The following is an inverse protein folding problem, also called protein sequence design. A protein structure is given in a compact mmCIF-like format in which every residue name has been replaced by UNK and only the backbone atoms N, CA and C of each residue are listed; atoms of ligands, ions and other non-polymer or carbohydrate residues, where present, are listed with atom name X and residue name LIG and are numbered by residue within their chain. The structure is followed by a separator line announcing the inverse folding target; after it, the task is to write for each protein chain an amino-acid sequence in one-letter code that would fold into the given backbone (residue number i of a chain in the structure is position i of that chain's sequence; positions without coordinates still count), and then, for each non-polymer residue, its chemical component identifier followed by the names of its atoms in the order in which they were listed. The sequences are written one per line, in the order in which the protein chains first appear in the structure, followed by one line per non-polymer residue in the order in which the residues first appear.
data_IF_341785558714
#
_entry.id   IF_341785558714
#
_cell.length_a   1.000
_cell.length_b   1.000
_cell.length_c   1.000
_cell.angle_alpha   90.00
_cell.angle_beta   90.00
_cell.angle_gamma   90.00
#
_symmetry.space_group_name_H-M   'P 1'
#
loop_
_entity.id
_entity.type
_entity.pdbx_description
1 polymer ?
#
# COMPACT_ATOMS: atom_id res chain seq x y z
N UNK A 1 -4.80 18.35 -3.10
CA UNK A 1 -6.31 17.86 -3.38
C UNK A 1 -7.21 17.36 -2.34
N UNK A 2 -8.06 17.34 -2.58
CA UNK A 2 -8.96 16.84 -1.39
C UNK A 2 -9.76 15.67 -1.58
N UNK A 3 -9.60 14.72 -0.86
CA UNK A 3 -10.49 13.50 -0.73
C UNK A 3 -12.03 13.53 -0.62
N UNK A 4 -13.16 12.87 -0.87
CA UNK A 4 -14.31 13.16 -0.73
C UNK A 4 -14.88 11.73 0.24
N UNK A 5 -13.81 11.68 0.93
CA UNK A 5 -13.82 10.90 2.56
C UNK A 5 -13.78 11.28 4.11
N UNK A 6 -14.97 11.54 4.57
CA UNK A 6 -14.85 11.51 5.99
C UNK A 6 -13.33 10.99 6.64
N UNK A 7 -12.85 11.52 7.42
CA UNK A 7 -11.11 10.90 7.94
C UNK A 7 -10.91 11.73 9.27
N UNK A 8 -9.95 11.09 10.02
CA UNK A 8 -9.55 11.28 11.48
C UNK A 8 -8.54 12.44 11.62
N UNK A 9 -7.94 13.45 10.64
CA UNK A 9 -7.70 14.32 10.53
C UNK A 9 -8.42 15.59 11.39
N UNK A 10 -7.38 16.14 12.20
CA UNK A 10 -7.81 17.31 13.19
C UNK A 10 -6.94 18.20 12.95
N UNK A 11 -5.82 18.57 13.02
CA UNK A 11 -4.43 19.54 12.74
C UNK A 11 -3.13 19.11 12.47
N UNK A 12 -2.49 20.16 12.22
CA UNK A 12 -1.07 19.41 11.25
C UNK A 12 -0.63 20.44 12.85
N UNK A 13 0.32 19.77 13.82
CA UNK A 13 0.95 20.28 14.64
C UNK A 13 2.78 21.03 14.81
N UNK A 14 3.23 20.02 13.80
CA UNK A 14 4.17 20.30 13.19
C UNK A 14 4.57 19.50 12.22
N UNK A 15 5.76 19.52 11.50
CA UNK A 15 6.05 18.99 10.09
C UNK A 15 5.67 17.23 10.14
N UNK A 16 5.90 16.90 11.26
CA UNK A 16 6.29 15.40 11.69
C UNK A 16 5.05 14.62 12.65
N UNK A 17 3.81 15.80 13.15
CA UNK A 17 3.42 15.39 14.34
C UNK A 17 1.97 16.12 13.64
N UNK A 18 0.66 15.05 13.73
CA UNK A 18 -0.75 15.33 13.28
C UNK A 18 -1.17 15.06 14.61
N UNK A 19 -2.26 15.76 15.04
CA UNK A 19 -3.59 14.87 15.83
C UNK A 19 -5.01 14.61 15.07
N UNK A 20 -5.34 13.74 15.27
CA UNK A 20 -6.13 12.69 14.79
C UNK A 20 -7.28 12.83 15.84
N UNK A 21 -8.28 12.21 15.50
CA UNK A 21 -9.65 11.43 16.34
C UNK A 21 -9.41 10.05 16.67
N UNK A 22 -9.80 9.87 18.37
CA UNK A 22 -9.45 8.38 18.48
C UNK A 22 -10.77 7.62 17.86
N UNK A 23 -10.43 6.33 17.46
CA UNK A 23 -11.77 5.30 16.94
C UNK A 23 -11.01 4.04 17.10
N UNK A 24 -11.86 3.35 17.09
CA UNK A 24 -11.79 1.95 16.76
C UNK A 24 -11.37 1.19 15.42
N UNK A 25 -10.11 0.81 14.97
CA UNK A 25 -9.84 0.38 13.61
C UNK A 25 -10.86 -0.58 13.58
N UNK A 26 -11.16 -0.89 12.15
CA UNK A 26 -11.17 -2.18 11.30
C UNK A 26 -9.95 -3.01 11.33
N UNK A 27 -10.28 -4.43 11.66
CA UNK A 27 -9.29 -5.32 11.36
C UNK A 27 -8.86 -5.82 10.08
N UNK A 28 -8.95 -5.26 9.00
CA UNK A 28 -8.51 -5.35 7.71
C UNK A 28 -8.19 -4.42 7.02
N UNK A 29 -6.68 -4.28 6.25
CA UNK A 29 -6.24 -3.86 5.34
C UNK A 29 -6.91 -3.24 4.11
N UNK A 30 -7.57 -2.55 3.37
CA UNK A 30 -8.01 -2.14 2.53
C UNK A 30 -6.79 -1.83 1.34
N UNK A 31 -6.43 -2.97 0.48
CA UNK A 31 -5.20 -2.65 -0.37
C UNK A 31 -6.14 -2.94 -1.80
N UNK A 32 -5.56 -1.81 -2.61
CA UNK A 32 -6.74 -1.63 -3.86
C UNK A 32 -5.35 -1.84 -4.61
N UNK A 33 -5.55 -2.29 -5.85
CA UNK A 33 -4.49 -2.74 -6.93
C UNK A 33 -5.35 -2.37 -8.56
N UNK A 34 -4.29 -1.35 -9.43
CA UNK A 34 -4.17 -1.18 -10.36
C UNK A 34 -3.40 -2.45 -11.52
N UNK A 35 -2.83 -2.70 -11.01
CA UNK A 35 -1.62 -3.57 -11.79
C UNK A 35 -1.27 -4.68 -11.21
N UNK A 36 -1.04 -5.60 -12.04
CA UNK A 36 -0.69 -6.91 -11.80
C UNK A 36 0.86 -7.25 -11.46
N UNK A 37 1.22 -6.93 -9.92
CA UNK A 37 1.83 -7.17 -9.30
C UNK A 37 2.22 -7.53 -7.87
N UNK A 38 3.11 -7.38 -7.36
CA UNK A 38 3.42 -7.88 -5.99
C UNK A 38 2.86 -8.92 -5.82
N UNK A 39 1.92 -8.99 -4.51
CA UNK A 39 1.78 -10.34 -3.87
C UNK A 39 0.58 -10.70 -4.61
N UNK A 40 0.19 -10.34 -5.62
CA UNK A 40 -1.21 -10.51 -6.07
C UNK A 40 -0.71 -11.31 -7.77
N UNK A 41 0.12 -11.32 -7.78
CA UNK A 41 1.53 -11.74 -9.09
C UNK A 41 2.05 -12.68 -8.51
N UNK A 42 2.44 -12.72 -7.42
CA UNK A 42 3.06 -13.80 -6.81
C UNK A 42 1.95 -15.05 -6.33
N UNK A 43 0.97 -14.58 -5.83
CA UNK A 43 -0.13 -15.38 -5.38
C UNK A 43 -0.60 -16.44 -6.49
N UNK A 44 -1.01 -15.79 -8.01
CA UNK A 44 -1.07 -16.19 -8.92
C UNK A 44 -0.32 -16.82 -9.86
N UNK A 45 0.83 -16.38 -9.85
CA UNK A 45 2.15 -17.33 -10.26
C UNK A 45 2.03 -19.11 -9.40
N UNK A 46 1.82 -19.06 -8.03
CA UNK A 46 2.28 -19.79 -7.42
C UNK A 46 0.86 -20.80 -7.73
N UNK A 47 -0.07 -20.41 -8.43
CA UNK A 47 -1.50 -21.51 -7.83
C UNK A 47 -2.67 -21.22 -7.02
N UNK A 48 -2.14 -20.07 -6.21
CA UNK A 48 -2.82 -19.69 -5.13
C UNK A 48 -4.12 -18.60 -5.42
N UNK A 49 -4.33 -18.22 -6.36
CA UNK A 49 -5.39 -17.28 -6.84
C UNK A 49 -5.12 -17.38 -8.29
N UNK A 50 -6.73 -17.65 -9.22
CA UNK A 50 -6.85 -17.49 -10.08
C UNK A 50 -7.56 -16.11 -10.82
N UNK A 51 -7.32 -15.66 -11.72
CA UNK A 51 -7.86 -14.37 -12.60
C UNK A 51 -8.75 -14.87 -13.23
N UNK A 52 -9.61 -14.04 -13.67
CA UNK A 52 -10.52 -13.72 -15.07
C UNK A 52 -9.77 -13.97 -16.43
N UNK A 53 -10.44 -15.09 -17.23
CA UNK A 53 -10.21 -15.68 -18.37
C UNK A 53 -8.87 -14.14 -19.44
N UNK A 54 -9.67 -13.02 -19.04
CA UNK A 54 -9.79 -11.99 -19.89
C UNK A 54 -8.58 -11.18 -19.05
N UNK A 55 -7.87 -11.40 -17.92
CA UNK A 55 -6.83 -11.04 -17.00
C UNK A 55 -5.51 -10.43 -17.88
N UNK A 56 -4.71 -9.90 -17.62
CA UNK A 56 -2.97 -9.73 -17.96
C UNK A 56 -2.73 -10.52 -16.61
N UNK A 57 -2.01 -11.39 -17.78
CA UNK A 57 -0.60 -12.56 -17.15
C UNK A 57 0.60 -12.18 -17.08
N UNK A 58 0.89 -10.62 -17.38
CA UNK A 58 2.20 -9.97 -17.35
C UNK A 58 2.54 -9.74 -16.26
N UNK A 59 4.01 -9.51 -15.35
CA UNK A 59 4.65 -8.45 -14.23
C UNK A 59 4.03 -7.44 -14.67
N UNK A 60 3.45 -6.62 -13.96
CA UNK A 60 3.41 -5.00 -14.13
C UNK A 60 1.90 -4.26 -14.92
N UNK A 61 1.50 -5.26 -15.71
CA UNK A 61 0.58 -5.09 -16.67
C UNK A 61 -0.56 -4.75 -15.73
N UNK A 62 -1.70 -3.29 -16.69
CA UNK A 62 -2.36 -2.83 -16.08
C UNK A 62 -3.88 -3.92 -16.22
N UNK A 63 -4.19 -3.79 -14.77
CA UNK A 63 -5.47 -4.79 -14.69
C UNK A 63 -6.91 -3.40 -15.23
N UNK A 64 -7.51 -4.56 -16.36
CA UNK A 64 -8.79 -3.84 -16.44
C UNK A 64 -9.71 -3.07 -15.89
N UNK A 65 -9.66 -2.99 -14.56
CA UNK A 65 -10.01 -2.48 -13.64
C UNK A 65 -9.63 -2.70 -12.15
N UNK A 66 -9.87 -1.41 -11.39
CA UNK A 66 -8.87 -1.87 -10.14
C UNK A 66 -9.52 -2.75 -9.31
N UNK A 67 -9.24 -3.54 -8.24
CA UNK A 67 -9.12 -4.83 -7.66
C UNK A 67 -9.37 -4.43 -6.26
N UNK A 68 -10.44 -4.55 -5.26
CA UNK A 68 -10.50 -4.54 -3.71
C UNK A 68 -9.74 -5.72 -3.65
N UNK A 69 -8.39 -5.80 -2.69
CA UNK A 69 -7.80 -7.08 -2.54
C UNK A 69 -7.07 -7.22 -1.24
N UNK A 70 -8.13 -7.07 -0.05
CA UNK A 70 -8.14 -6.81 1.09
C UNK A 70 -7.26 -7.64 1.91
N UNK A 71 -5.95 -7.26 2.91
CA UNK A 71 -5.40 -8.24 4.12
C UNK A 71 -5.91 -7.93 5.47
N UNK A 72 -5.71 -9.22 6.19
CA UNK A 72 -6.15 -9.43 7.57
C UNK A 72 -4.89 -8.03 8.10
N UNK A 73 -5.09 -6.99 9.08
CA UNK A 73 -4.03 -6.68 9.83
C UNK A 73 -3.64 -7.69 10.87
N UNK A 74 -2.83 -8.39 10.77
CA UNK A 74 -2.40 -8.96 11.75
C UNK A 74 -0.40 -8.84 11.81
N UNK A 75 0.26 -9.54 12.68
CA UNK A 75 1.74 -10.00 12.39
C UNK A 75 1.89 -10.30 11.25
N UNK A 76 1.71 -10.74 10.26
CA UNK A 76 1.80 -10.91 8.77
C UNK A 76 0.48 -10.47 8.01
N UNK A 77 0.20 -9.64 7.04
CA UNK A 77 -0.59 -9.44 6.38
C UNK A 77 -1.08 -10.30 5.87
N UNK A 78 -2.25 -11.54 6.01
CA UNK A 78 -2.45 -12.61 4.72
C UNK A 78 -3.32 -11.72 4.24
N UNK A 79 -3.67 -11.92 2.94
CA UNK A 79 -4.73 -12.08 1.57
C UNK A 79 -5.96 -12.66 1.87
N UNK A 80 -6.98 -11.76 2.49
CA UNK A 80 -8.43 -12.52 2.74
C UNK A 80 -9.70 -12.20 2.18
N UNK A 81 -10.74 -13.05 1.77
CA UNK A 81 -11.35 -13.00 0.41
C UNK A 81 -13.23 -12.36 1.64
N UNK A 82 -14.03 -12.27 0.98
CA UNK A 82 -14.88 -11.67 1.68
C UNK A 82 -15.37 -12.80 2.86
N UNK A 83 -15.67 -13.86 2.38
CA UNK A 83 -16.45 -14.80 2.77
C UNK A 83 -15.77 -14.83 4.03
N UNK A 84 -14.45 -15.30 4.10
CA UNK A 84 -13.34 -15.22 5.25
C UNK A 84 -13.56 -13.95 6.07
N UNK A 85 -13.53 -12.96 5.52
CA UNK A 85 -13.53 -11.48 6.64
C UNK A 85 -14.49 -11.35 7.41
N UNK A 86 -16.00 -12.10 6.94
CA UNK A 86 -17.19 -12.06 7.54
C UNK A 86 -17.50 -13.14 8.36
N UNK A 87 -16.86 -14.29 8.01
CA UNK A 87 -16.90 -15.50 8.94
C UNK A 87 -16.16 -15.48 10.24
N UNK A 88 -14.68 -14.51 9.97
CA UNK A 88 -14.15 -14.37 11.24
C UNK A 88 -14.54 -13.34 11.95
N UNK A 89 -15.62 -12.57 11.85
CA UNK A 89 -16.31 -11.14 12.31
C UNK A 89 -15.47 -10.22 12.37
N UNK A 90 -14.51 -10.14 11.05
CA UNK A 90 -13.41 -8.90 11.03
C UNK A 90 -14.31 -7.66 10.39
N UNK A 91 -15.41 -7.80 9.77
CA UNK A 91 -16.84 -6.75 9.28
C UNK A 91 -17.74 -7.34 8.81
N UNK A 92 -18.80 -6.69 8.78
CA UNK A 92 -19.93 -7.04 8.26
C UNK A 92 -19.94 -7.25 6.88
N UNK A 93 -21.20 -7.31 6.19
CA UNK A 93 -21.24 -7.52 4.51
C UNK A 93 -21.45 -5.85 4.87
N UNK A 94 -21.82 -5.59 5.25
CA UNK A 94 -22.44 -3.58 4.53
C UNK A 94 -21.04 -2.89 4.81
N UNK A 95 -20.47 -3.21 6.13
CA UNK A 95 -19.10 -2.79 5.93
C UNK A 95 -17.88 -3.02 5.18
N UNK A 96 -18.17 -4.50 4.72
CA UNK A 96 -16.52 -5.07 3.57
C UNK A 96 -17.58 -4.04 2.20
N UNK A 97 -18.66 -4.27 1.58
CA UNK A 97 -19.13 -3.66 0.54
C UNK A 97 -18.98 -1.73 0.59
N UNK A 98 -18.98 -1.33 1.64
CA UNK A 98 -18.28 -0.15 1.90
C UNK A 98 -17.15 -0.14 1.62
N UNK A 99 -16.37 -0.39 1.84
CA UNK A 99 -14.59 -0.19 2.16
C UNK A 99 -14.44 -0.83 0.88
N UNK A 100 -14.58 -1.78 0.15
CA UNK A 100 -14.22 -2.18 -1.56
C UNK A 100 -14.57 -0.54 -2.16
N UNK A 101 -16.36 -0.33 -2.31
CA UNK A 101 -16.43 0.87 -3.02
C UNK A 101 -15.57 1.77 -2.67
N UNK A 102 -15.43 2.75 -1.75
CA UNK A 102 -14.62 3.39 -1.23
C UNK A 102 -13.46 3.39 -1.37
N UNK A 103 -12.53 2.44 -1.03
CA UNK A 103 -11.23 2.51 -1.22
C UNK A 103 -10.75 2.53 -2.75
N UNK A 104 -11.98 1.43 -3.95
CA UNK A 104 -11.41 1.90 -5.01
C UNK A 104 -11.90 3.82 -5.47
N UNK A 105 -12.64 3.88 -4.91
CA UNK A 105 -12.80 5.52 -5.45
C UNK A 105 -11.87 6.24 -4.90
N UNK A 106 -11.20 6.25 -3.54
CA UNK A 106 -10.06 6.61 -3.13
C UNK A 106 -8.96 6.73 -3.95
N UNK A 107 -8.38 4.88 -4.65
CA UNK A 107 -7.48 4.66 -5.58
C UNK A 107 -7.64 5.35 -6.95
N UNK A 108 -8.73 5.23 -7.65
CA UNK A 108 -9.07 6.04 -8.67
C UNK A 108 -8.45 7.44 -8.53
N UNK A 109 -8.94 8.49 -7.77
CA UNK A 109 -8.84 9.59 -7.47
C UNK A 109 -7.11 10.04 -7.32
N UNK A 110 -6.87 9.29 -6.54
CA UNK A 110 -5.15 9.52 -6.41
C UNK A 110 -4.51 8.97 -7.53
N UNK A 111 -4.87 7.85 -8.39
CA UNK A 111 -4.26 7.63 -9.57
C UNK A 111 -4.32 8.71 -10.66
N UNK A 112 -5.66 9.34 -10.31
CA UNK A 112 -5.58 10.33 -11.66
C UNK A 112 -4.54 11.58 -11.30
N UNK A 113 -4.26 11.66 -9.79
CA UNK A 113 -3.50 12.73 -9.06
C UNK A 113 -1.92 12.62 -9.89
N UNK A 114 -1.76 10.79 -9.30
CA UNK A 114 -0.43 10.41 -9.94
C UNK A 114 -0.01 10.42 -11.39
N UNK A 115 -1.02 10.31 -12.27
CA UNK A 115 -0.74 10.11 -13.47
C UNK A 115 -1.02 11.51 -14.35
N UNK A 116 -1.46 12.51 -13.46
CA UNK A 116 -1.07 14.09 -14.10
C UNK A 116 0.51 14.32 -13.32
N UNK A 117 0.87 13.94 -12.65
CA UNK A 117 2.00 14.35 -11.99
C UNK A 117 3.44 13.56 -12.23
N UNK A 118 3.00 13.07 -13.76
CA UNK A 118 4.53 11.78 -14.10
C UNK A 118 4.57 10.64 -13.26
N UNK A 119 3.62 10.13 -12.52
CA UNK A 119 3.66 8.81 -11.83
C UNK A 119 2.36 7.89 -12.23
N UNK A 120 2.50 6.74 -12.05
CA UNK A 120 1.91 5.43 -11.66
C UNK A 120 1.48 5.22 -10.60
N UNK A 121 0.47 5.02 -10.09
CA UNK A 121 -0.09 4.58 -8.40
C UNK A 121 -0.63 3.35 -9.36
N UNK A 122 0.72 2.04 -8.75
CA UNK A 122 0.18 0.56 -8.72
C UNK A 122 -0.64 -0.05 -7.97
N UNK A 123 -0.58 0.16 -6.84
CA UNK A 123 -1.84 -0.29 -5.41
C UNK A 123 -1.44 1.20 -4.70
N UNK A 124 -3.02 1.05 -3.36
CA UNK A 124 -2.87 1.73 -2.29
C UNK A 124 -3.61 0.81 -1.15
N UNK A 125 -2.99 1.06 -0.02
CA UNK A 125 -3.24 0.46 1.33
C UNK A 125 -3.91 1.35 1.94
N UNK A 126 -5.26 1.34 2.48
CA UNK A 126 -5.98 1.94 3.30
C UNK A 126 -6.62 1.33 4.38
N UNK A 127 -6.83 2.23 5.69
CA UNK A 127 -7.20 1.73 6.54
C UNK A 127 -8.48 3.01 7.07
N UNK A 128 -9.45 2.10 7.85
CA UNK A 128 -10.38 2.75 8.39
C UNK A 128 -10.63 2.48 9.82
N UNK A 129 -11.56 3.29 10.22
CA UNK A 129 -12.10 3.23 11.77
C UNK A 129 -13.91 3.24 11.88
N UNK A 130 -14.21 3.12 12.94
CA UNK A 130 -15.31 3.38 13.34
C UNK A 130 -15.34 4.49 14.38
N UNK A 131 -16.14 5.92 14.52
CA UNK A 131 -16.41 6.29 14.91
C UNK A 131 -17.81 6.91 15.17
N UNK A 132 -18.24 6.80 16.22
CA UNK A 132 -20.10 7.03 16.46
C UNK A 132 -20.68 6.25 15.44
N UNK A 133 -20.34 4.52 15.34
CA UNK A 133 -20.95 3.68 14.38
C UNK A 133 -20.33 4.11 12.60
N UNK A 134 -19.93 5.41 12.81
CA UNK A 134 -19.62 5.84 10.63
C UNK A 134 -18.01 5.65 11.15
N UNK A 135 -17.67 4.62 9.70
CA UNK A 135 -16.61 4.71 9.17
C UNK A 135 -16.20 5.75 8.73
N UNK A 136 -15.02 6.09 8.72
CA UNK A 136 -14.32 7.07 8.45
C UNK A 136 -12.56 6.43 7.99
N UNK A 137 -11.95 7.15 7.35
CA UNK A 137 -10.34 6.79 6.94
C UNK A 137 -9.45 7.16 7.73
N UNK A 138 -8.69 6.38 8.16
CA UNK A 138 -8.01 6.38 9.12
C UNK A 138 -6.21 6.13 8.26
N UNK A 139 -5.35 6.22 9.48
CA UNK A 139 -3.94 5.73 9.22
C UNK A 139 -3.21 7.21 8.09
N UNK A 140 -2.68 7.27 7.91
CA UNK A 140 -1.49 8.36 7.10
C UNK A 140 -1.66 7.28 5.68
N UNK A 141 -1.47 8.39 4.42
CA UNK A 141 -1.40 8.16 3.00
C UNK A 141 -0.42 8.42 2.63
N UNK A 142 0.84 7.86 2.68
CA UNK A 142 2.44 8.59 2.47
C UNK A 142 2.65 7.49 1.54
N UNK A 143 4.08 7.46 0.91
CA UNK A 143 4.89 6.60 -0.09
C UNK A 143 5.05 4.94 0.43
N UNK A 144 4.54 5.19 2.03
CA UNK A 144 4.86 3.55 2.58
C UNK A 144 3.60 2.68 2.80
N UNK A 145 2.17 3.50 2.45
CA UNK A 145 0.59 2.98 2.01
C UNK A 145 0.74 2.96 0.32
N UNK A 146 1.51 3.19 -0.39
CA UNK A 146 1.36 3.01 -1.84
C UNK A 146 2.86 2.75 -2.57
N UNK A 147 2.70 2.31 -4.08
CA UNK A 147 3.19 1.94 -4.76
C UNK A 147 3.49 2.89 -5.94
N UNK A 148 4.43 4.18 -6.18
CA UNK A 148 4.67 4.50 -6.98
C UNK A 148 5.53 4.84 -7.90
N UNK A 149 5.45 4.36 -9.79
CA UNK A 149 6.03 3.84 -10.28
C UNK A 149 6.20 5.37 -11.43
N UNK A 150 7.57 5.86 -11.96
CA UNK A 150 7.59 6.93 -12.55
C UNK A 150 7.20 6.45 -14.35
N UNK A 151 6.43 7.54 -15.01
CA UNK A 151 6.30 7.11 -16.35
C UNK A 151 7.02 6.77 -17.31
N UNK A 152 8.00 7.51 -16.80
CA UNK A 152 9.57 7.51 -18.19
C UNK A 152 9.98 5.99 -18.18
N UNK A 153 9.96 5.80 -16.95
CA UNK A 153 10.61 4.01 -16.79
C UNK A 153 9.95 2.91 -16.78
N UNK A 154 8.38 2.97 -16.70
CA UNK A 154 7.09 1.80 -16.65
C UNK A 154 7.42 0.92 -17.67
N UNK A 155 7.40 -0.34 -17.82
CA UNK A 155 8.12 -1.35 -18.82
C UNK A 155 6.84 -2.37 -17.74
N UNK A 156 6.18 -2.68 -18.89
CA UNK A 156 5.34 -4.12 -18.73
C UNK A 156 6.14 -6.17 -18.79
N UNK A 157 6.41 -6.25 -18.16
CA UNK A 157 7.11 -8.09 -18.14
C UNK A 157 8.21 -7.36 -17.19
N UNK A 158 8.57 -6.65 -16.73
CA UNK A 158 9.75 -5.94 -15.75
C UNK A 158 9.51 -5.71 -14.36
N UNK A 159 10.24 -5.98 -13.80
CA UNK A 159 9.90 -5.02 -12.16
C UNK A 159 10.36 -3.66 -12.22
N UNK A 160 9.43 -3.04 -11.62
CA UNK A 160 9.33 -1.46 -12.17
C UNK A 160 10.46 -0.58 -10.59
N UNK A 161 11.16 0.31 -11.25
CA UNK A 161 11.36 1.03 -10.24
C UNK A 161 10.43 2.00 -9.19
N UNK A 162 10.38 2.08 -7.75
CA UNK A 162 9.51 2.37 -7.13
C UNK A 162 10.00 3.90 -6.84
N UNK A 163 9.34 4.84 -6.18
CA UNK A 163 9.29 5.69 -5.38
C UNK A 163 8.76 5.46 -4.00
N UNK A 164 9.10 4.42 -3.26
CA UNK A 164 8.28 3.79 -1.86
C UNK A 164 9.02 2.91 -1.24
N UNK A 165 8.90 2.11 -0.65
CA UNK A 165 9.91 1.85 0.92
C UNK A 165 10.54 0.43 -0.49
N UNK A 166 10.44 -0.13 -1.69
CA UNK A 166 10.64 -1.17 -2.02
C UNK A 166 12.10 -0.69 -2.17
N UNK A 167 13.04 -0.13 -3.14
CA UNK A 167 14.19 0.13 -2.44
C UNK A 167 15.01 -0.08 -1.62
N UNK A 168 14.36 0.27 0.12
CA UNK A 168 15.13 -0.53 1.37
C UNK A 168 14.52 -2.39 1.28
N UNK A 169 13.67 -2.48 0.67
CA UNK A 169 13.41 -4.14 0.91
C UNK A 169 13.96 -5.00 0.08
N UNK A 170 14.32 -4.43 -1.41
CA UNK A 170 15.01 -4.88 -2.51
C UNK A 170 16.69 -4.99 -1.73
N UNK A 171 17.16 -4.10 -1.14
CA UNK A 171 18.53 -4.24 -1.19
C UNK A 171 18.91 -5.00 0.11
N UNK A 172 17.80 -4.95 1.47
CA UNK A 172 17.62 -5.83 2.94
C UNK A 172 18.01 -7.32 2.50
N UNK A 173 17.09 -7.63 0.93
CA UNK A 173 17.14 -8.93 0.61
C UNK A 173 18.07 -9.02 0.05
N UNK A 174 18.98 -8.94 -0.66
CA UNK A 174 20.09 -8.81 -1.95
C UNK A 174 21.44 -8.65 -0.55
N UNK A 175 20.69 -8.29 0.40
CA UNK A 175 22.46 -8.67 1.76
C UNK A 175 22.16 -9.44 2.63
N UNK A 176 21.10 -10.37 2.22
CA UNK A 176 21.04 -11.77 3.35
C UNK A 176 20.26 -11.09 4.27
N UNK A 177 19.44 -9.89 4.66
CA UNK A 177 18.88 -9.73 5.91
C UNK A 177 17.43 -10.15 6.31
N UNK A 178 16.88 -10.24 5.22
CA UNK A 178 15.70 -11.57 5.46
C UNK A 178 15.94 -12.77 5.85
N UNK A 179 17.08 -13.21 5.72
CA UNK A 179 17.34 -14.46 6.43
C UNK A 179 17.94 -14.50 7.98
N UNK A 180 18.97 -13.38 8.15
CA UNK A 180 19.15 -13.19 9.49
C UNK A 180 17.99 -12.67 10.43
N UNK A 181 17.16 -12.13 9.86
CA UNK A 181 15.72 -11.72 10.10
C UNK A 181 14.92 -13.22 10.79
N UNK A 182 14.59 -13.56 10.30
CA UNK A 182 13.95 -15.07 9.89
C UNK A 182 14.98 -15.92 11.06
N UNK A 183 16.42 -16.27 11.11
CA UNK A 183 16.98 -17.01 11.76
C UNK A 183 17.20 -16.54 13.27
N UNK A 184 17.22 -15.13 13.70
CA UNK A 184 17.18 -14.53 14.47
C UNK A 184 15.59 -14.58 15.63
N UNK A 185 14.94 -14.32 15.19
CA UNK A 185 13.38 -14.60 15.12
C UNK A 185 13.09 -15.97 15.34
N UNK A 186 13.58 -16.97 14.53
CA UNK A 186 13.51 -18.63 15.05
C UNK A 186 14.14 -18.65 16.33
N UNK A 187 15.16 -18.33 16.84
CA UNK A 187 15.90 -18.64 17.48
C UNK A 187 15.58 -17.98 19.05
N UNK A 188 14.57 -17.17 18.77
CA UNK A 188 13.83 -16.06 20.15
C UNK A 188 15.43 -14.87 20.40
N UNK A 189 16.00 -14.42 19.27
CA UNK A 189 16.72 -12.93 19.71
C UNK A 189 16.08 -12.07 18.58
N UNK A 190 16.57 -10.95 18.59
CA UNK A 190 16.05 -9.62 18.39
C UNK A 190 17.03 -9.09 17.37
N UNK A 191 16.50 -9.04 15.99
CA UNK A 191 17.23 -8.92 15.03
C UNK A 191 18.14 -8.06 14.98
N UNK A 192 19.31 -7.50 14.61
CA UNK A 192 20.14 -6.09 14.30
C UNK A 192 19.95 -5.65 13.26
N UNK A 193 19.31 -4.51 13.61
CA UNK A 193 19.16 -3.67 12.18
C UNK A 193 20.38 -3.37 11.43
N UNK A 194 20.36 -3.75 10.11
CA UNK A 194 21.77 -3.09 9.30
C UNK A 194 21.86 -1.78 9.41
N UNK A 195 23.06 -1.51 9.51
CA UNK A 195 23.81 -0.22 8.26
C UNK A 195 23.28 0.05 7.53
N UNK A 196 22.33 1.21 7.46
CA UNK A 196 21.96 1.69 5.81
C UNK A 196 23.07 2.31 4.97
N UNK A 197 23.71 2.43 3.64
CA UNK A 197 24.29 3.04 3.36
C UNK A 197 24.10 4.56 3.30
N UNK A 198 24.87 5.02 3.27
CA UNK A 198 24.57 6.61 3.13
C UNK A 198 23.89 7.27 1.74
N UNK A 199 24.48 6.27 0.22
CA UNK A 199 24.22 6.85 -0.81
C UNK A 199 22.80 6.13 -1.20
N UNK A 200 21.98 5.01 -0.31
CA UNK A 200 20.91 4.58 -0.33
C UNK A 200 19.99 5.17 0.36
N UNK A 201 20.26 5.61 1.15
CA UNK A 201 19.49 6.83 2.42
C UNK A 201 19.32 8.10 1.39
N UNK A 202 20.03 8.75 0.90
CA UNK A 202 19.99 9.81 -0.04
C UNK A 202 19.28 9.56 -1.31
N UNK A 203 19.23 8.49 -2.11
CA UNK A 203 18.85 7.99 -2.84
C UNK A 203 16.85 7.93 -2.76
N UNK A 204 16.88 6.95 -1.57
CA UNK A 204 15.29 7.42 -0.72
C UNK A 204 14.90 8.37 -0.51
N UNK A 205 15.77 9.36 0.18
CA UNK A 205 14.93 10.76 0.24
C UNK A 205 14.57 11.26 -0.90
N UNK A 206 15.60 11.64 -1.99
CA UNK A 206 15.15 12.12 -2.85
C UNK A 206 14.21 11.67 -3.89
N UNK A 207 14.16 10.01 -3.94
CA UNK A 207 12.52 10.14 -3.91
C UNK A 207 11.66 10.18 -3.96
N UNK A 208 11.46 10.14 -2.37
CA UNK A 208 10.09 10.57 -1.09
C UNK A 208 10.05 12.55 -1.89
N UNK A 209 10.91 13.38 -1.92
CA UNK A 209 10.99 14.71 -1.86
C UNK A 209 10.22 15.04 -3.16
N UNK A 210 11.10 13.99 -4.51
CA UNK A 210 10.03 14.20 -5.93
C UNK A 210 8.83 13.59 -5.93
N UNK A 211 8.84 12.67 -5.65
CA UNK A 211 6.95 11.88 -5.21
C UNK A 211 6.04 12.97 -4.70
N UNK A 212 6.85 13.75 -3.28
CA UNK A 212 5.70 14.80 -3.09
C UNK A 212 5.76 15.84 -3.41
N UNK A 213 6.84 16.51 -4.12
CA UNK A 213 6.91 17.74 -4.76
C UNK A 213 5.88 18.23 -6.06
N UNK A 214 6.30 16.69 -6.71
CA UNK A 214 5.44 16.50 -8.25
C UNK A 214 3.79 15.89 -7.78
N UNK A 215 3.32 15.11 -7.14
CA UNK A 215 2.08 15.28 -6.38
C UNK A 215 1.35 16.33 -5.99
N UNK A 216 1.85 17.41 -5.39
CA UNK A 216 1.31 17.52 -4.24
C UNK A 216 1.18 19.35 -5.11
N UNK A 217 2.78 19.74 -6.18
CA UNK A 217 3.25 20.97 -6.58
C UNK A 217 3.66 22.07 -5.32
N UNK A 218 3.93 21.37 -3.92
CA UNK A 218 5.09 22.16 -3.03
C UNK A 218 6.16 21.97 -3.14
N UNK A 219 7.09 22.45 -2.50
CA UNK A 219 8.40 22.92 -2.28
C UNK A 219 8.74 22.06 -1.13
N UNK A 220 9.53 20.94 -0.53
CA UNK A 220 9.90 20.44 0.92
C UNK A 220 10.94 21.13 1.69
#
# INVERSE_FOLDING_TARGET
KKLDVPNHFVERKSDTEIIVKKMNMLPIECVVRGYFYGSLFSRWKNGKISLDKDAPTELAARLSKPIFDPTTKSTHDIPIDRDDAISKELVTNDEYDWLSEKSIKIYKKMAAVADESGFILADLKLEFGKLNNEIILADSIGPDEFRLWPKDTYKIGETQEAYDKQLLRDWLTENGYQKKFDDARSSGEEPIAPSIPSDLVSKMTQRYVTAYESMTGNTL
#
